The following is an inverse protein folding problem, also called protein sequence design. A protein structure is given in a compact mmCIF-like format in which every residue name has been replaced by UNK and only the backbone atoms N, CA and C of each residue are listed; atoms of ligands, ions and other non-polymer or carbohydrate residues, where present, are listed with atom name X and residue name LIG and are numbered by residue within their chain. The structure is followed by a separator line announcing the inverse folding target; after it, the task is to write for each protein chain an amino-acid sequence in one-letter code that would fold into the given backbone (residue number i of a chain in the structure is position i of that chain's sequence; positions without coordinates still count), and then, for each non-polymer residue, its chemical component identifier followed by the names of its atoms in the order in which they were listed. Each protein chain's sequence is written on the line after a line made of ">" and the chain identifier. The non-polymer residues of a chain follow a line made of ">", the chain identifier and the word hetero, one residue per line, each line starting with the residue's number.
data_IF_245893597392
#
_entry.id   IF_245893597392
#
_cell.length_a   1.000
_cell.length_b   1.000
_cell.length_c   1.000
_cell.angle_alpha   90.00
_cell.angle_beta   90.00
_cell.angle_gamma   90.00
#
_symmetry.space_group_name_H-M   'P 1'
#
loop_
_entity.id
_entity.type
_entity.pdbx_description
1 polymer ?
#
# COMPACT_ATOMS: atom_id res chain seq x y z
N UNK A 1 19.24 2.73 -10.11
CA UNK A 1 17.99 2.33 -11.00
C UNK A 1 16.93 1.17 -9.62
N UNK A 2 16.29 2.19 -8.77
CA UNK A 2 15.63 2.26 -7.79
C UNK A 2 13.95 2.05 -8.06
N UNK A 3 13.66 1.20 -9.35
CA UNK A 3 12.35 1.63 -9.78
C UNK A 3 11.27 -0.10 -9.89
N UNK A 4 11.84 -1.10 -9.79
CA UNK A 4 11.28 -2.25 -9.98
C UNK A 4 11.59 -2.76 -8.28
N UNK A 5 12.59 -2.77 -7.88
CA UNK A 5 12.92 -3.97 -7.11
C UNK A 5 12.78 -3.10 -5.58
N UNK A 6 12.21 -2.30 -5.62
CA UNK A 6 11.73 -1.33 -4.72
C UNK A 6 9.95 -1.54 -4.79
N UNK A 7 9.62 -1.31 -5.59
CA UNK A 7 7.71 -1.61 -6.21
C UNK A 7 7.64 -3.09 -6.13
N UNK A 8 7.98 -3.94 -6.36
CA UNK A 8 7.56 -5.36 -6.13
C UNK A 8 6.98 -6.08 -4.86
N UNK A 9 7.89 -5.74 -3.96
CA UNK A 9 7.54 -6.14 -2.44
C UNK A 9 6.67 -5.23 -1.88
N UNK A 10 6.66 -3.95 -2.18
CA UNK A 10 5.82 -2.58 -2.12
C UNK A 10 4.38 -3.11 -2.59
N UNK A 11 3.91 -3.56 -3.49
CA UNK A 11 2.89 -4.26 -4.03
C UNK A 11 2.31 -5.23 -3.72
N UNK A 12 3.43 -6.23 -3.44
CA UNK A 12 3.34 -7.62 -2.69
C UNK A 12 2.27 -7.05 -0.94
N UNK A 13 3.27 -6.42 -0.80
CA UNK A 13 2.39 -5.56 1.14
C UNK A 13 1.46 -4.89 0.82
N UNK A 14 0.94 -3.75 -0.08
CA UNK A 14 -0.20 -3.75 -0.60
C UNK A 14 -1.38 -4.76 -0.65
N UNK A 15 -1.50 -5.86 -2.06
CA UNK A 15 -2.40 -6.94 -1.91
C UNK A 15 -2.42 -7.52 -0.49
N UNK A 16 -1.34 -7.74 0.43
CA UNK A 16 -1.36 -8.48 1.49
C UNK A 16 -2.54 -7.82 2.29
N UNK A 17 -2.37 -6.45 2.40
CA UNK A 17 -3.19 -5.55 3.94
C UNK A 17 -4.33 -5.26 2.96
N UNK A 18 -4.43 -4.97 1.84
CA UNK A 18 -5.73 -5.96 0.99
C UNK A 18 -6.63 -6.99 1.43
N UNK A 19 -6.17 -7.82 1.40
CA UNK A 19 -6.48 -9.48 1.78
C UNK A 19 -7.41 -9.23 3.25
N UNK A 20 -5.98 -8.84 3.96
CA UNK A 20 -6.32 -8.60 5.69
C UNK A 20 -7.45 -7.92 5.94
N UNK A 21 -7.62 -6.64 5.14
CA UNK A 21 -8.98 -5.52 5.56
C UNK A 21 -9.98 -6.12 5.04
N UNK A 22 -10.35 -6.81 3.85
CA UNK A 22 -11.48 -7.62 3.73
C UNK A 22 -12.07 -8.65 3.90
N UNK A 23 -10.86 -9.20 4.73
CA UNK A 23 -11.25 -10.35 5.83
C UNK A 23 -11.79 -10.06 7.31
N UNK A 24 -10.72 -8.81 7.67
CA UNK A 24 -10.91 -8.16 8.78
C UNK A 24 -12.69 -7.37 8.88
N UNK A 25 -12.91 -6.57 7.40
CA UNK A 25 -14.30 -6.29 7.36
C UNK A 25 -15.32 -7.18 7.44
N UNK A 26 -15.22 -8.64 6.79
CA UNK A 26 -16.16 -9.57 6.99
C UNK A 26 -16.57 -9.87 8.45
N UNK A 27 -15.53 -9.73 9.74
CA UNK A 27 -15.81 -10.30 11.09
C UNK A 27 -15.92 -8.68 12.06
N UNK A 28 -15.58 -7.48 11.47
CA UNK A 28 -15.87 -6.52 12.40
C UNK A 28 -16.25 -4.89 11.80
N UNK A 29 -17.18 -4.78 12.67
CA UNK A 29 -17.35 -3.08 11.75
C UNK A 29 -16.65 -2.33 11.25
N UNK A 30 -16.88 -1.73 10.33
CA UNK A 30 -15.62 -0.72 9.60
C UNK A 30 -15.17 0.71 10.66
N UNK A 31 -16.17 0.60 11.96
CA UNK A 31 -15.69 1.26 12.84
C UNK A 31 -14.60 1.01 13.66
N UNK A 32 -14.47 -0.55 13.52
CA UNK A 32 -13.45 -0.89 14.85
C UNK A 32 -11.95 -0.53 14.41
N UNK A 33 -11.51 -0.21 15.25
CA UNK A 33 -10.28 0.13 15.80
C UNK A 33 -9.04 -0.69 14.96
N UNK A 34 -9.23 -2.01 15.20
CA UNK A 34 -8.50 -2.70 14.03
C UNK A 34 -8.70 -2.35 12.73
N UNK A 35 -9.97 -2.27 11.89
CA UNK A 35 -10.22 -1.91 10.85
C UNK A 35 -9.75 -0.86 10.33
N UNK A 36 -9.91 0.29 11.35
CA UNK A 36 -9.15 1.68 11.18
C UNK A 36 -7.40 1.66 11.08
N UNK A 37 -7.24 0.79 11.79
CA UNK A 37 -5.47 -0.07 11.57
C UNK A 37 -5.09 -0.11 10.99
N UNK A 38 -6.34 -1.14 9.96
CA UNK A 38 -5.48 -1.27 8.63
C UNK A 38 -5.45 -0.70 7.70
N UNK A 39 -6.38 0.02 7.65
CA UNK A 39 -6.98 1.01 6.41
C UNK A 39 -5.86 1.67 6.49
N UNK A 40 -5.52 2.47 7.65
CA UNK A 40 -4.18 3.74 7.85
C UNK A 40 -2.80 3.33 7.06
N UNK A 41 -2.77 1.73 7.47
CA UNK A 41 -1.48 0.55 6.96
C UNK A 41 -1.65 1.10 5.33
N UNK A 42 -2.97 0.27 4.99
CA UNK A 42 -2.71 0.56 3.57
C UNK A 42 -2.85 2.00 2.99
N UNK A 43 -2.96 2.54 3.28
CA UNK A 43 -2.63 3.93 3.42
C UNK A 43 -1.78 4.59 2.98
N UNK A 44 -0.64 3.90 3.96
CA UNK A 44 0.32 4.60 3.76
C UNK A 44 1.70 4.06 2.84
N UNK A 45 1.18 2.50 2.81
CA UNK A 45 1.82 1.73 1.25
C UNK A 45 1.20 2.37 0.09
N UNK A 46 -0.13 3.07 -0.01
CA UNK A 46 -0.40 3.39 -1.41
C UNK A 46 0.31 4.77 -1.36
N UNK A 47 0.60 5.00 -0.53
CA UNK A 47 0.98 6.53 -0.57
C UNK A 47 2.88 6.39 -0.98
N UNK A 48 3.50 5.48 -0.08
CA UNK A 48 5.10 5.37 -0.64
C UNK A 48 5.11 4.43 -2.13
N UNK A 49 4.11 3.73 -2.68
CA UNK A 49 3.66 3.83 -3.99
C UNK A 49 3.48 4.04 -4.79
N UNK A 50 3.00 5.55 -4.24
CA UNK A 50 2.48 6.69 -5.48
C UNK A 50 3.66 7.59 -5.49
N UNK A 51 4.90 7.83 -4.69
CA UNK A 51 5.99 8.61 -4.34
C UNK A 51 7.60 7.83 -5.19
N UNK A 52 6.77 6.28 -4.93
CA UNK A 52 8.32 5.84 -5.67
C UNK A 52 7.39 5.76 -7.64
N UNK A 53 6.54 5.17 -7.49
CA UNK A 53 5.77 5.54 -9.47
C UNK A 53 5.75 6.97 -9.96
N UNK A 54 5.98 7.78 -8.64
CA UNK A 54 6.01 9.13 -9.45
C UNK A 54 7.44 9.86 -9.53
N UNK A 55 8.40 9.31 -8.99
CA UNK A 55 9.82 9.66 -9.37
C UNK A 55 9.85 9.12 -10.85
N UNK A 56 9.72 10.02 -11.59
CA UNK A 56 10.47 9.63 -13.45
C UNK A 56 11.63 10.00 -13.61
N UNK A 57 12.22 9.04 -14.00
CA UNK A 57 14.07 9.24 -14.31
C UNK A 57 13.97 10.60 -15.07
N UNK A 58 15.17 11.25 -14.73
CA UNK A 58 15.23 12.63 -15.37
C UNK A 58 15.50 12.54 -16.91
N UNK A 59 14.68 13.50 -17.41
CA UNK A 59 14.86 13.34 -18.82
C UNK A 59 16.17 13.90 -19.05
N UNK A 60 16.53 12.94 -19.77
CA UNK A 60 18.36 13.26 -20.44
C UNK A 60 17.77 14.39 -22.01
N UNK A 61 18.08 15.74 -21.48
CA UNK A 61 17.96 16.65 -22.42
C UNK A 61 19.71 16.33 -22.87
#
# INVERSE_FOLDING_TARGET
>A
MANAHDIHPLSRSIEDTRTQLNDSAAAYPLSSPHIVTISQKLDALLNEYSNLSAKKPPKRV
#
